data_IF_470208538631
#
_entry.id   IF_470208538631
#
_cell.length_a   1.000
_cell.length_b   1.000
_cell.length_c   1.000
_cell.angle_alpha   90.00
_cell.angle_beta   90.00
_cell.angle_gamma   90.00
#
_symmetry.space_group_name_H-M   'P 1'
#
loop_
_entity.id
_entity.type
_entity.pdbx_description
1 polymer ?
#
# COMPACT_ATOMS: atom_id res chain seq x y z
N UNK A 1 -7.14 -39.95 19.89
CA UNK A 1 -8.24 -38.80 20.51
C UNK A 1 -6.77 -38.16 21.31
N UNK A 2 -6.43 -37.16 20.90
CA UNK A 2 -4.80 -36.38 21.12
C UNK A 2 -5.28 -35.17 21.47
N UNK A 3 -5.21 -34.84 23.13
CA UNK A 3 -5.51 -33.79 23.72
C UNK A 3 -4.30 -32.39 23.52
N UNK A 4 -5.08 -31.58 22.78
CA UNK A 4 -4.08 -30.40 22.45
C UNK A 4 -3.80 -29.41 24.08
N UNK A 5 -3.17 -29.79 24.57
CA UNK A 5 -3.00 -28.94 25.90
C UNK A 5 -2.37 -27.46 25.13
N UNK A 6 -3.49 -26.66 25.38
CA UNK A 6 -3.28 -24.65 24.85
C UNK A 6 -2.65 -24.83 26.20
N UNK A 7 -1.53 -24.24 26.07
CA UNK A 7 -0.60 -23.65 26.46
C UNK A 7 -1.29 -22.53 26.72
N UNK A 8 -2.35 -22.01 27.71
CA UNK A 8 -3.08 -20.67 27.97
C UNK A 8 -2.32 -19.58 28.72
N UNK A 9 -1.46 -18.76 28.37
CA UNK A 9 -0.28 -17.93 29.11
C UNK A 9 -1.76 -16.79 29.51
N UNK A 10 -1.90 -16.88 30.95
CA UNK A 10 -2.48 -15.62 31.71
C UNK A 10 -2.37 -14.22 31.19
N UNK A 11 -3.53 -13.73 30.10
CA UNK A 11 -2.94 -12.12 29.96
C UNK A 11 -3.23 -11.47 30.96
N UNK A 12 -3.35 -10.38 31.78
CA UNK A 12 -3.16 -9.74 32.29
C UNK A 12 -3.14 -8.20 32.42
N UNK A 13 -3.80 -7.51 31.83
CA UNK A 13 -3.67 -5.91 31.63
C UNK A 13 -3.56 -5.07 33.02
N UNK A 14 -2.27 -4.28 32.83
CA UNK A 14 -2.18 -3.76 34.06
C UNK A 14 -3.44 -2.38 33.79
N UNK A 15 -3.49 -1.83 35.00
CA UNK A 15 -4.80 -0.24 34.85
C UNK A 15 -3.88 0.65 33.70
N UNK A 16 -3.17 1.07 33.93
CA UNK A 16 -2.31 1.78 32.95
C UNK A 16 -3.16 1.30 30.98
N UNK A 17 -2.94 0.14 31.14
CA UNK A 17 -2.82 -0.70 29.72
C UNK A 17 -4.68 -1.23 29.58
N UNK A 18 -5.80 -1.04 30.75
CA UNK A 18 -7.13 -0.93 30.48
C UNK A 18 -7.61 0.48 29.88
N UNK A 19 -6.86 1.06 31.30
CA UNK A 19 -7.27 2.77 29.97
C UNK A 19 -6.67 3.49 29.07
N UNK A 20 -5.56 2.54 28.26
CA UNK A 20 -4.93 2.59 26.96
C UNK A 20 -6.23 1.79 26.02
N UNK A 21 -7.06 0.51 25.99
CA UNK A 21 -7.64 -0.18 25.50
C UNK A 21 -9.13 0.82 25.69
N UNK A 22 -9.10 1.34 26.70
CA UNK A 22 -10.75 2.01 26.92
C UNK A 22 -11.07 3.06 25.63
N UNK A 23 -9.62 3.75 25.83
CA UNK A 23 -9.17 4.95 24.42
C UNK A 23 -9.14 4.63 23.31
N UNK A 24 -8.42 3.59 23.26
CA UNK A 24 -8.44 3.09 21.40
C UNK A 24 -9.75 2.31 21.34
N UNK A 25 -10.61 2.21 22.09
CA UNK A 25 -11.99 1.54 21.56
C UNK A 25 -13.01 2.77 21.42
N UNK A 26 -13.20 3.49 22.00
CA UNK A 26 -13.73 4.73 21.70
C UNK A 26 -13.15 5.41 20.83
N UNK A 27 -11.94 5.68 20.18
CA UNK A 27 -11.24 6.22 18.94
C UNK A 27 -11.70 5.46 18.07
N UNK A 28 -11.76 3.90 17.96
CA UNK A 28 -12.53 3.07 16.48
C UNK A 28 -14.19 3.29 16.84
N UNK A 29 -14.37 3.82 17.90
CA UNK A 29 -15.82 3.38 17.41
C UNK A 29 -16.27 5.36 17.41
N UNK A 30 -15.46 6.34 17.42
CA UNK A 30 -15.59 7.30 16.63
C UNK A 30 -15.16 7.47 15.39
N UNK A 31 -14.03 6.61 14.63
CA UNK A 31 -13.54 5.80 13.16
C UNK A 31 -15.04 5.70 12.82
N UNK A 32 -15.84 4.72 13.24
CA UNK A 32 -17.05 3.87 12.69
C UNK A 32 -17.74 4.69 12.53
N UNK A 33 -18.74 5.73 13.49
CA UNK A 33 -19.40 6.49 13.27
C UNK A 33 -19.34 7.77 12.49
N UNK A 34 -17.92 7.99 12.66
CA UNK A 34 -17.76 9.47 11.12
C UNK A 34 -17.81 8.75 9.74
N UNK A 35 -17.19 7.36 9.45
CA UNK A 35 -17.52 6.77 8.23
C UNK A 35 -18.74 6.55 8.00
N UNK A 36 -19.77 5.48 9.01
CA UNK A 36 -21.38 6.05 8.73
C UNK A 36 -22.16 6.78 8.65
N UNK A 37 -21.93 8.27 9.23
CA UNK A 37 -22.04 9.27 8.84
C UNK A 37 -21.89 10.00 7.37
N UNK A 38 -20.33 9.77 6.93
CA UNK A 38 -19.97 10.34 5.39
C UNK A 38 -21.40 9.30 4.60
N UNK A 39 -21.74 8.12 4.84
CA UNK A 39 -21.98 7.31 3.30
C UNK A 39 -23.26 7.57 3.62
N UNK A 40 -24.30 7.18 4.93
CA UNK A 40 -25.82 6.90 5.31
C UNK A 40 -26.08 9.05 5.24
N UNK A 41 -25.19 10.10 5.51
CA UNK A 41 -26.22 11.72 5.71
C UNK A 41 -26.82 11.53 4.63
N UNK A 42 -28.09 11.93 4.84
CA UNK A 42 -29.07 12.32 4.25
C UNK A 42 -29.96 13.50 4.82
N UNK A 43 -30.01 14.55 3.86
CA UNK A 43 -30.27 16.35 4.26
C UNK A 43 -31.38 16.02 5.03
N UNK A 44 -31.80 16.34 6.46
CA UNK A 44 -33.07 16.36 7.23
C UNK A 44 -33.50 15.22 7.65
N UNK A 45 -32.74 14.12 8.02
CA UNK A 45 -32.64 13.03 9.11
C UNK A 45 -32.13 13.33 10.40
N UNK A 46 -32.45 13.30 11.61
CA UNK A 46 -32.13 13.75 12.88
C UNK A 46 -30.98 12.86 13.31
N UNK A 47 -31.69 11.21 12.95
CA UNK A 47 -31.01 10.08 13.67
C UNK A 47 -30.11 9.06 12.80
N UNK A 48 -29.20 8.39 12.59
CA UNK A 48 -28.90 7.65 12.02
C UNK A 48 -28.87 6.62 12.36
N UNK A 49 -29.66 5.26 11.47
CA UNK A 49 -29.35 3.98 12.06
C UNK A 49 -28.54 3.00 12.00
N UNK A 50 -27.67 2.61 13.18
CA UNK A 50 -26.46 2.06 12.82
C UNK A 50 -26.40 0.39 12.47
N UNK A 51 -26.60 -0.51 11.72
CA UNK A 51 -26.89 -1.86 11.85
C UNK A 51 -25.57 -2.81 11.90
N UNK A 52 -25.58 -3.93 12.35
CA UNK A 52 -24.33 -4.89 12.22
C UNK A 52 -23.82 -4.78 10.54
N UNK A 53 -24.35 -4.68 9.86
CA UNK A 53 -23.82 -4.98 8.42
C UNK A 53 -23.11 -3.52 8.13
N UNK A 54 -23.47 -2.30 8.67
CA UNK A 54 -22.89 -1.06 8.25
C UNK A 54 -21.26 -0.95 9.08
N UNK A 55 -21.27 -1.50 10.36
CA UNK A 55 -19.89 -1.56 10.75
C UNK A 55 -18.86 -2.99 10.35
N UNK A 56 -19.82 -4.21 9.35
CA UNK A 56 -18.90 -5.13 9.04
C UNK A 56 -18.21 -4.45 7.44
N UNK A 57 -19.53 -3.46 6.69
CA UNK A 57 -18.64 -2.63 5.51
C UNK A 57 -17.26 -2.09 5.87
N UNK A 58 -17.95 -0.84 7.08
CA UNK A 58 -16.69 0.04 7.83
C UNK A 58 -15.30 -0.64 7.67
N UNK A 59 -15.39 -2.05 8.61
CA UNK A 59 -14.36 -3.01 8.75
C UNK A 59 -13.77 -3.11 7.55
N UNK A 60 -14.07 -3.10 6.59
CA UNK A 60 -14.34 -4.00 5.40
C UNK A 60 -13.01 -2.90 4.70
N UNK A 61 -13.74 -1.40 4.57
CA UNK A 61 -13.10 -0.37 3.95
C UNK A 61 -12.05 0.10 5.16
N UNK A 62 -11.87 -0.03 6.08
CA UNK A 62 -10.54 0.36 6.99
C UNK A 62 -9.72 -0.50 6.64
N UNK A 63 -10.01 -1.53 6.94
CA UNK A 63 -8.90 -2.82 6.28
C UNK A 63 -8.19 -2.85 4.83
N UNK A 64 -9.07 -2.05 3.74
CA UNK A 64 -8.99 -1.95 2.48
C UNK A 64 -7.94 -0.46 2.10
N UNK A 65 -8.12 0.89 3.41
CA UNK A 65 -7.27 1.97 3.42
C UNK A 65 -5.88 1.32 3.75
N UNK A 66 -5.61 1.00 5.24
CA UNK A 66 -4.42 0.16 5.47
C UNK A 66 -3.36 -0.71 4.92
N UNK A 67 -4.06 -1.21 3.76
CA UNK A 67 -3.53 -2.10 2.54
C UNK A 67 -3.15 -1.06 1.64
N UNK A 68 -3.78 0.10 0.99
CA UNK A 68 -3.73 0.99 0.01
C UNK A 68 -2.67 2.09 0.39
N UNK A 69 -2.33 2.55 1.69
CA UNK A 69 -1.23 3.46 1.96
C UNK A 69 0.13 3.10 1.93
N UNK A 70 0.18 2.06 1.42
CA UNK A 70 1.76 1.63 0.64
C UNK A 70 1.86 2.14 -0.70
N UNK A 71 0.80 2.27 -1.39
CA UNK A 71 0.83 2.59 -3.09
C UNK A 71 1.17 3.76 -3.50
N UNK A 72 1.23 5.35 -2.18
CA UNK A 72 1.78 6.15 -2.28
C UNK A 72 3.19 6.07 -3.34
N UNK A 73 3.29 5.47 -1.92
CA UNK A 73 5.16 5.62 -1.73
C UNK A 73 5.71 4.60 -3.19
N UNK A 74 5.19 3.61 -3.41
CA UNK A 74 5.84 2.80 -4.74
C UNK A 74 5.49 4.16 -5.79
N UNK A 75 4.40 4.78 -6.36
CA UNK A 75 4.23 6.49 -6.97
C UNK A 75 5.37 6.72 -7.10
N UNK A 76 5.94 7.43 -5.66
CA UNK A 76 6.82 8.59 -5.43
C UNK A 76 8.40 7.93 -6.13
N UNK A 77 8.34 6.62 -5.68
CA UNK A 77 9.84 5.80 -6.01
C UNK A 77 9.68 5.60 -7.51
N UNK A 78 8.99 5.44 -8.44
CA UNK A 78 8.80 4.96 -9.91
C UNK A 78 9.13 6.29 -10.16
N UNK A 79 8.59 7.48 -10.11
CA UNK A 79 8.95 9.33 -10.50
C UNK A 79 9.87 9.12 -10.21
N UNK A 80 11.01 9.41 -9.02
CA UNK A 80 12.55 9.37 -9.12
C UNK A 80 13.22 8.52 -9.64
N UNK A 81 12.62 7.37 -9.79
CA UNK A 81 13.98 6.33 -10.43
C UNK A 81 13.18 6.70 -12.31
N UNK A 82 12.67 7.32 -12.77
CA UNK A 82 12.37 7.75 -14.21
C UNK A 82 13.06 8.85 -14.09
N UNK A 83 13.13 9.90 -13.21
CA UNK A 83 14.10 11.20 -13.15
C UNK A 83 15.35 11.21 -13.49
N UNK A 84 16.31 9.81 -12.57
CA UNK A 84 17.45 9.24 -12.53
C UNK A 84 18.03 8.48 -13.92
N UNK A 85 16.86 8.44 -14.80
CA UNK A 85 16.97 7.84 -15.85
C UNK A 85 17.25 8.68 -17.11
N UNK A 86 16.76 9.75 -16.55
CA UNK A 86 16.56 10.94 -17.75
C UNK A 86 17.87 11.69 -17.85
N UNK A 87 17.77 11.92 -16.21
CA UNK A 87 19.06 12.32 -16.03
C UNK A 87 20.48 11.72 -16.54
N UNK A 88 20.44 10.55 -16.14
CA UNK A 88 21.50 9.39 -16.36
C UNK A 88 22.01 9.59 -18.55
N UNK A 89 21.10 9.76 -18.96
CA UNK A 89 21.25 9.37 -19.85
C UNK A 89 21.41 10.97 -20.55
N UNK A 90 20.97 11.68 -20.26
CA UNK A 90 21.59 13.92 -20.31
C UNK A 90 23.22 13.50 -19.54
N UNK A 91 23.38 12.84 -18.82
CA UNK A 91 24.88 13.57 -18.59
C UNK A 91 25.73 12.48 -19.73
N UNK A 92 25.10 10.89 -19.83
CA UNK A 92 25.88 9.90 -20.88
C UNK A 92 25.97 10.77 -22.33
N UNK A 93 25.30 11.67 -22.40
CA UNK A 93 24.64 12.46 -24.15
C UNK A 93 26.34 13.80 -24.03
N UNK A 94 25.76 14.35 -22.75
CA UNK A 94 26.64 15.49 -22.55
C UNK A 94 27.70 15.20 -22.55
N UNK A 95 28.59 13.79 -21.74
CA UNK A 95 29.99 13.57 -21.84
C UNK A 95 30.46 12.90 -22.77
N UNK A 96 29.24 12.39 -24.00
CA UNK A 96 29.67 12.08 -25.46
C UNK A 96 29.96 13.03 -26.42
N UNK A 97 29.44 14.12 -26.26
CA UNK A 97 29.13 15.70 -26.80
C UNK A 97 30.49 16.63 -26.25
N UNK A 98 30.39 16.49 -25.67
CA UNK A 98 31.73 17.32 -24.62
C UNK A 98 32.76 17.49 -25.74
N UNK A 99 33.59 15.90 -26.42
CA UNK A 99 34.81 16.46 -27.10
C UNK A 99 34.94 16.24 -28.51
N UNK A 100 33.47 17.26 -28.99
CA UNK A 100 33.24 17.66 -30.43
C UNK A 100 33.53 19.54 -29.71
N UNK A 101 33.13 19.67 -28.52
CA UNK A 101 33.76 21.30 -28.22
C UNK A 101 35.29 21.11 -28.13
N UNK A 102 36.13 20.43 -27.49
CA UNK A 102 37.54 20.68 -27.50
C UNK A 102 38.03 19.35 -27.67
N UNK A 103 39.02 19.71 -28.95
CA UNK A 103 40.07 19.04 -29.17
C UNK A 103 41.07 18.92 -28.44
N UNK A 104 41.41 18.22 -27.43
CA UNK A 104 42.20 17.53 -26.94
C UNK A 104 42.21 16.47 -26.01
N UNK A 105 42.94 15.70 -26.06
CA UNK A 105 43.53 14.42 -25.44
C UNK A 105 42.84 14.41 -23.39
N UNK A 106 42.29 13.19 -22.79
CA UNK A 106 42.64 12.55 -21.75
C UNK A 106 41.93 13.97 -20.88
N UNK A 107 40.70 14.14 -20.76
CA UNK A 107 39.75 14.81 -19.79
C UNK A 107 39.19 13.81 -18.84
N UNK A 108 39.35 13.33 -17.31
CA UNK A 108 39.00 12.95 -16.38
C UNK A 108 37.90 12.99 -16.02
N UNK A 109 37.46 14.76 -16.85
CA UNK A 109 35.83 14.75 -16.29
C UNK A 109 34.77 14.17 -17.13
N UNK A 110 35.62 14.30 -18.29
CA UNK A 110 34.62 13.39 -19.32
C UNK A 110 34.25 12.27 -19.03
N UNK A 111 35.09 11.25 -18.49
CA UNK A 111 34.94 9.92 -18.53
C UNK A 111 34.28 9.26 -17.20
N UNK A 112 34.60 10.23 -16.16
CA UNK A 112 33.92 10.40 -14.87
C UNK A 112 31.95 10.51 -15.19
N UNK A 113 31.84 12.01 -16.12
CA UNK A 113 30.25 11.92 -16.33
C UNK A 113 29.53 10.85 -17.13
N UNK A 114 30.75 10.52 -18.02
CA UNK A 114 29.95 9.18 -19.04
C UNK A 114 29.39 8.07 -18.44
N UNK A 115 30.98 7.29 -16.99
CA UNK A 115 30.49 6.41 -16.04
C UNK A 115 30.09 6.81 -15.15
N UNK A 116 29.60 7.96 -14.34
CA UNK A 116 28.26 8.14 -14.03
C UNK A 116 27.07 8.50 -14.39
N UNK A 117 26.59 8.84 -15.66
CA UNK A 117 25.70 8.36 -16.64
C UNK A 117 25.02 7.04 -16.58
N UNK A 118 25.88 6.97 -16.91
CA UNK A 118 25.88 4.95 -17.63
C UNK A 118 25.16 4.09 -15.96
N UNK A 119 26.36 4.28 -14.78
CA UNK A 119 26.04 3.92 -13.94
C UNK A 119 24.65 3.93 -13.58
N UNK A 120 24.22 5.70 -13.14
CA UNK A 120 22.65 6.09 -12.77
C UNK A 120 21.89 5.10 -13.51
N UNK A 121 21.89 5.23 -15.25
CA UNK A 121 20.59 5.15 -15.89
C UNK A 121 20.62 2.97 -16.02
N UNK A 122 21.49 2.21 -15.64
CA UNK A 122 21.71 1.45 -14.93
C UNK A 122 20.93 0.82 -13.65
N UNK A 123 20.96 1.42 -12.43
CA UNK A 123 20.73 1.62 -11.27
C UNK A 123 19.30 1.55 -11.15
N UNK A 124 18.92 2.82 -12.58
CA UNK A 124 17.62 3.29 -12.56
C UNK A 124 16.62 1.94 -13.05
N UNK A 125 17.27 1.72 -14.09
CA UNK A 125 16.59 0.65 -14.34
C UNK A 125 16.39 -1.06 -13.92
N UNK A 126 17.42 -1.56 -12.95
CA UNK A 126 17.11 -2.14 -12.04
C UNK A 126 16.35 -2.36 -11.22
N UNK A 127 16.01 -0.72 -10.47
CA UNK A 127 15.28 -0.97 -9.30
C UNK A 127 13.91 -0.14 -10.32
N UNK A 128 13.57 0.19 -11.15
CA UNK A 128 12.18 -0.12 -11.91
C UNK A 128 11.88 -1.25 -12.14
N UNK A 129 13.12 -2.30 -12.91
CA UNK A 129 12.65 -3.91 -12.72
C UNK A 129 12.16 -3.98 -11.44
N UNK A 130 12.90 -3.86 -10.42
CA UNK A 130 12.54 -4.24 -8.51
C UNK A 130 11.74 -4.24 -8.19
N UNK A 131 10.86 -2.80 -8.60
CA UNK A 131 9.35 -2.43 -7.98
C UNK A 131 8.46 -2.69 -8.76
N UNK A 132 8.73 -3.32 -10.33
CA UNK A 132 7.64 -3.99 -11.21
C UNK A 132 7.47 -5.45 -10.03
N UNK A 133 8.52 -5.76 -10.16
CA UNK A 133 8.74 -7.34 -9.44
C UNK A 133 7.82 -7.49 -8.07
N UNK A 134 8.11 -6.70 -7.59
CA UNK A 134 7.34 -6.44 -6.35
C UNK A 134 5.99 -6.10 -6.32
N UNK A 135 5.77 -5.00 -7.04
CA UNK A 135 4.31 -4.53 -7.61
C UNK A 135 3.20 -6.05 -7.75
N UNK A 136 4.16 -6.70 -8.53
CA UNK A 136 2.86 -7.80 -9.05
C UNK A 136 2.37 -8.74 -8.07
N UNK A 137 3.69 -9.32 -7.14
CA UNK A 137 3.25 -9.95 -6.03
C UNK A 137 2.20 -9.20 -5.03
N UNK A 138 2.30 -7.73 -4.93
CA UNK A 138 1.00 -7.43 -4.11
C UNK A 138 -0.23 -7.53 -4.96
N UNK A 139 -0.40 -6.84 -6.27
CA UNK A 139 -1.98 -6.83 -7.13
C UNK A 139 -2.16 -8.61 -7.20
N UNK A 140 -1.54 -9.32 -7.04
CA UNK A 140 -1.89 -10.46 -7.40
C UNK A 140 -2.46 -11.23 -5.81
N UNK A 141 -2.12 -10.80 -4.33
CA UNK A 141 -2.74 -10.60 -3.47
C UNK A 141 -3.86 -10.32 -3.41
N UNK A 142 -4.14 -8.89 -3.55
CA UNK A 142 -5.23 -8.12 -3.58
C UNK A 142 -6.13 -9.04 -4.54
N UNK A 143 -5.78 -9.11 -5.54
CA UNK A 143 -6.74 -10.46 -6.41
C UNK A 143 -7.42 -11.20 -6.15
N UNK A 144 -6.28 -12.36 -5.21
CA UNK A 144 -6.85 -13.60 -4.96
C UNK A 144 -7.84 -12.85 -3.47
N UNK A 145 -7.39 -12.21 -2.46
CA UNK A 145 -8.56 -11.60 -1.60
C UNK A 145 -9.27 -11.29 -2.19
N UNK A 146 -9.89 -10.30 -2.92
CA UNK A 146 -11.04 -10.03 -3.67
C UNK A 146 -11.94 -10.97 -4.23
N UNK A 147 -11.36 -12.23 -4.89
CA UNK A 147 -12.31 -13.34 -5.59
C UNK A 147 -12.09 -14.07 -4.15
N UNK A 148 -11.97 -14.42 -3.20
CA UNK A 148 -12.13 -15.23 -1.99
C UNK A 148 -13.41 -14.23 -1.43
N UNK A 149 -13.78 -12.99 -1.33
CA UNK A 149 -14.26 -11.94 -0.85
C UNK A 149 -15.92 -12.49 -2.07
N UNK A 150 -15.75 -11.85 -3.06
CA UNK A 150 -17.04 -12.45 -4.00
C UNK A 150 -17.58 -13.79 -4.01
N UNK A 151 -16.32 -14.81 -3.71
CA UNK A 151 -17.13 -16.50 -3.85
C UNK A 151 -17.34 -16.63 -2.13
N UNK A 152 -17.00 -15.73 -1.61
CA UNK A 152 -17.59 -16.27 -0.17
C UNK A 152 -19.02 -15.47 0.42
N UNK A 153 -19.49 -13.97 -0.49
CA UNK A 153 -20.67 -13.45 -0.50
C UNK A 153 -21.73 -14.56 -1.51
N UNK A 154 -21.22 -14.67 -2.41
CA UNK A 154 -21.82 -16.20 -3.55
C UNK A 154 -22.14 -16.87 -2.31
N UNK A 155 -21.53 -17.72 -1.56
CA UNK A 155 -22.02 -18.79 -0.93
C UNK A 155 -23.23 -18.63 -0.23
N UNK A 156 -23.12 -17.51 0.32
CA UNK A 156 -23.96 -16.75 1.45
C UNK A 156 -25.18 -16.42 0.95
N UNK A 157 -25.14 -15.61 -0.75
CA UNK A 157 -26.85 -15.86 -0.85
C UNK A 157 -26.83 -16.72 -1.46
N UNK A 158 -26.27 -18.05 -1.91
CA UNK A 158 -27.06 -19.36 -2.17
C UNK A 158 -27.47 -19.98 -0.94
N UNK A 159 -27.12 -19.21 0.12
CA UNK A 159 -27.61 -20.03 1.82
C UNK A 159 -28.94 -19.52 1.71
N UNK A 160 -28.78 -18.20 2.09
CA UNK A 160 -30.34 -17.55 1.94
C UNK A 160 -31.38 -17.71 0.85
N UNK A 161 -30.92 -18.18 -0.28
CA UNK A 161 -32.27 -18.68 -1.18
C UNK A 161 -32.24 -20.21 -1.14
N UNK A 162 -31.62 -20.76 -0.10
CA UNK A 162 -32.40 -22.27 0.30
C UNK A 162 -33.21 -22.56 1.17
N UNK A 163 -32.93 -21.26 2.33
CA UNK A 163 -33.76 -21.08 3.64
C UNK A 163 -34.98 -20.68 3.37
N UNK A 164 -35.34 -19.96 2.29
CA UNK A 164 -36.58 -19.57 1.79
C UNK A 164 -37.60 -20.66 1.33
#
# INVERSE_FOLDING_TARGET
MTDYKSNAKKIEYTESGKERLAELNDLIQRQIEDEIRERKFLPGDDVIEVTASDIEEVKRSMRLRFHNERAPRLQMTELVTRLYLVIGILLTLAGIMYPLLDTIRQNPIQYSMIGMGVVMSLMSMFMTYYVKMRRETYLERDRIEIEREMRREKLLDMERDNTT
#
